data_IF_368245470092
#
_entry.id   IF_368245470092
#
_cell.length_a   1.000
_cell.length_b   1.000
_cell.length_c   1.000
_cell.angle_alpha   90.00
_cell.angle_beta   90.00
_cell.angle_gamma   90.00
#
_symmetry.space_group_name_H-M   'P 1'
#
loop_
_entity.id
_entity.type
_entity.pdbx_description
1 polymer ?
#
# COMPACT_ATOMS: atom_id res chain seq x y z
N UNK A 1 26.86 -2.59 -14.18
CA UNK A 1 26.15 -2.74 -14.93
C UNK A 1 25.05 -2.29 -14.63
N UNK A 2 24.45 -1.29 -14.86
CA UNK A 2 23.43 -0.36 -14.11
C UNK A 2 22.22 -1.63 -14.36
N UNK A 3 21.57 -2.29 -13.42
CA UNK A 3 20.31 -2.73 -14.31
C UNK A 3 18.94 -1.50 -13.92
N UNK A 4 18.38 -1.44 -15.13
CA UNK A 4 17.27 -0.57 -15.24
C UNK A 4 16.07 -1.56 -14.51
N UNK A 5 15.97 -1.19 -12.74
CA UNK A 5 15.55 -1.69 -12.46
C UNK A 5 13.57 -1.92 -12.77
N UNK A 6 13.65 -0.93 -13.24
CA UNK A 6 12.15 -0.63 -14.26
C UNK A 6 11.98 -0.40 -15.49
N UNK A 7 11.54 -1.24 -15.99
CA UNK A 7 11.11 -1.63 -17.66
C UNK A 7 10.26 -0.05 -18.17
N UNK A 8 9.77 0.60 -17.38
CA UNK A 8 8.95 1.66 -17.67
C UNK A 8 9.06 3.12 -17.18
N UNK A 9 8.36 4.32 -17.41
CA UNK A 9 8.46 5.50 -15.88
C UNK A 9 8.36 5.03 -15.08
N UNK A 10 9.15 5.50 -13.82
CA UNK A 10 9.13 5.48 -12.49
C UNK A 10 8.13 6.32 -11.90
N UNK A 11 6.98 6.96 -12.76
CA UNK A 11 5.91 7.03 -12.29
C UNK A 11 5.12 6.22 -12.22
N UNK A 12 5.09 5.31 -13.10
CA UNK A 12 4.28 4.28 -13.14
C UNK A 12 4.27 3.18 -11.87
N UNK A 13 5.15 3.08 -11.18
CA UNK A 13 5.66 2.25 -10.61
C UNK A 13 5.17 2.55 -9.39
N UNK A 14 4.33 1.88 -8.32
CA UNK A 14 3.72 2.57 -7.14
C UNK A 14 4.49 1.23 -6.25
N UNK A 15 4.86 2.41 -4.47
CA UNK A 15 4.76 1.37 -3.41
C UNK A 15 3.37 1.65 -2.56
N UNK A 16 2.48 0.78 -2.12
CA UNK A 16 1.46 0.71 -1.58
C UNK A 16 1.44 -0.25 0.00
N UNK A 17 0.87 0.56 0.95
CA UNK A 17 0.31 -0.20 2.11
C UNK A 17 -1.11 0.62 2.10
N UNK A 18 -1.98 -1.09 3.00
CA UNK A 18 -3.26 -0.51 3.62
C UNK A 18 -3.26 -1.11 5.45
N UNK A 19 -4.13 -0.66 5.73
CA UNK A 19 -4.53 -1.29 7.07
C UNK A 19 -5.80 -1.03 7.23
N UNK A 20 -6.61 -2.06 7.97
CA UNK A 20 -8.08 -2.20 8.07
C UNK A 20 -8.53 -3.04 9.43
N UNK A 21 -9.85 -3.01 9.42
CA UNK A 21 -10.27 -3.58 10.72
C UNK A 21 -9.93 -5.02 10.88
N UNK A 22 -9.31 -5.95 9.62
CA UNK A 22 -8.89 -6.81 10.19
C UNK A 22 -8.69 -7.49 8.61
N UNK A 23 -8.37 -8.37 8.06
CA UNK A 23 -7.79 -9.12 7.06
C UNK A 23 -8.73 -10.55 6.33
N UNK A 24 -9.87 -10.75 7.06
CA UNK A 24 -10.86 -11.44 6.52
C UNK A 24 -12.10 -10.98 5.74
N UNK A 25 -13.13 -12.41 5.99
CA UNK A 25 -14.34 -11.54 5.29
C UNK A 25 -15.20 -10.40 5.86
N UNK A 26 -15.49 -9.55 5.01
CA UNK A 26 -15.74 -8.48 6.11
C UNK A 26 -15.32 -7.46 6.02
N UNK A 27 -14.21 -7.47 6.49
CA UNK A 27 -13.13 -6.25 6.98
C UNK A 27 -12.99 -5.13 5.77
N UNK A 28 -12.88 -3.92 6.51
CA UNK A 28 -12.57 -2.61 6.09
C UNK A 28 -11.60 -1.87 5.49
N UNK A 29 -11.41 -1.34 4.88
CA UNK A 29 -10.23 0.05 4.94
C UNK A 29 -10.26 0.69 5.68
N UNK A 30 -9.02 0.63 6.71
CA UNK A 30 -8.69 2.03 7.88
C UNK A 30 -8.07 2.96 7.29
N UNK A 31 -6.93 2.56 6.30
CA UNK A 31 -5.96 3.69 6.17
C UNK A 31 -5.46 2.94 4.14
N UNK A 32 -5.04 3.63 3.49
CA UNK A 32 -4.42 3.57 1.90
C UNK A 32 -3.31 4.73 2.06
N UNK A 33 -2.27 3.87 1.67
CA UNK A 33 -0.88 5.19 1.10
C UNK A 33 -0.74 4.00 0.12
N UNK A 34 -0.19 5.59 -0.96
CA UNK A 34 0.36 4.81 -2.27
C UNK A 34 1.50 6.05 -2.71
N UNK A 35 2.56 5.98 -3.05
CA UNK A 35 3.68 6.78 -3.27
C UNK A 35 4.53 6.45 -4.77
N UNK A 36 4.74 6.86 -5.39
CA UNK A 36 5.05 6.62 -6.85
C UNK A 36 6.86 6.66 -6.42
N UNK A 37 7.71 5.39 -7.38
CA UNK A 37 9.29 5.31 -7.47
C UNK A 37 10.33 6.72 -7.31
N UNK A 38 9.72 7.39 -6.92
CA UNK A 38 10.46 9.06 -7.04
C UNK A 38 10.15 9.51 -5.20
N UNK A 39 9.43 8.24 -4.84
CA UNK A 39 8.60 9.08 -3.13
C UNK A 39 7.43 10.02 -3.25
N UNK A 40 6.98 10.70 -4.35
CA UNK A 40 5.62 11.31 -4.30
C UNK A 40 4.65 10.72 -3.62
N UNK A 41 3.97 11.52 -2.67
CA UNK A 41 2.51 10.83 -2.49
C UNK A 41 1.73 10.75 -3.53
N UNK A 42 0.87 9.71 -4.10
CA UNK A 42 -0.19 9.66 -5.07
C UNK A 42 -1.67 10.09 -4.31
N UNK A 43 -1.48 8.64 -3.23
CA UNK A 43 -2.52 8.89 -2.39
C UNK A 43 -2.13 8.57 -0.67
N UNK A 44 -2.64 9.52 0.15
CA UNK A 44 -3.02 9.16 1.33
C UNK A 44 -3.85 9.18 2.24
N UNK A 45 -4.66 8.53 2.38
CA UNK A 45 -6.43 8.97 3.36
C UNK A 45 -6.06 7.74 4.63
N UNK A 46 -7.17 8.15 5.56
CA UNK A 46 -8.09 7.56 6.64
C UNK A 46 -9.34 7.31 6.19
N UNK A 47 -10.07 6.19 6.24
CA UNK A 47 -10.97 5.71 5.87
C UNK A 47 -12.24 5.16 7.10
N UNK A 48 -13.32 5.92 7.60
CA UNK A 48 -14.22 5.34 8.33
C UNK A 48 -15.53 4.36 7.72
N UNK A 49 -14.70 2.82 8.72
CA UNK A 49 -15.34 1.76 8.82
C UNK A 49 -16.75 2.05 8.86
N UNK A 50 -17.83 1.10 7.76
CA UNK A 50 -19.10 1.27 8.09
C UNK A 50 -19.97 0.35 9.06
N UNK A 51 -19.16 -1.19 9.06
CA UNK A 51 -19.78 -1.99 9.54
C UNK A 51 -19.17 -2.10 11.02
N UNK A 52 -17.76 -2.24 10.83
CA UNK A 52 -17.16 -2.52 12.10
C UNK A 52 -16.78 -1.24 12.84
N UNK A 53 -17.27 -1.72 14.43
CA UNK A 53 -16.97 -0.53 15.16
C UNK A 53 -15.75 -0.27 16.26
N UNK A 54 -14.76 -1.45 15.70
CA UNK A 54 -13.49 -1.81 17.04
C UNK A 54 -12.77 -3.20 16.50
N UNK A 55 -11.57 -2.58 15.89
CA UNK A 55 -10.86 -4.05 15.75
C UNK A 55 -9.36 -3.70 16.94
N UNK A 56 -9.79 -4.48 17.90
CA UNK A 56 -8.93 -4.29 18.67
C UNK A 56 -7.46 -4.78 18.56
N UNK A 57 -7.40 -6.26 17.81
CA UNK A 57 -6.33 -6.70 17.16
C UNK A 57 -5.36 -5.90 16.12
N UNK A 58 -6.11 -5.74 15.19
CA UNK A 58 -5.08 -4.67 14.23
C UNK A 58 -5.20 -3.22 14.17
N UNK A 59 -5.59 -3.13 15.79
CA UNK A 59 -5.16 -1.54 16.62
C UNK A 59 -4.23 -1.62 17.10
N UNK A 60 -3.54 -2.65 17.84
CA UNK A 60 -2.53 -2.70 18.46
C UNK A 60 -0.84 -2.89 17.26
N UNK A 61 -1.41 -3.47 16.18
CA UNK A 61 -0.30 -3.50 15.28
C UNK A 61 -0.04 -1.98 14.58
N UNK A 62 -1.52 -1.54 14.32
CA UNK A 62 -1.40 -0.44 13.29
C UNK A 62 -1.51 1.27 13.95
N UNK A 63 -2.25 0.75 15.11
CA UNK A 63 -2.38 1.76 16.09
C UNK A 63 -3.28 3.31 15.53
N UNK A 64 -4.47 2.74 14.57
CA UNK A 64 -5.62 3.62 14.22
C UNK A 64 -6.63 2.96 14.98
N UNK A 65 -7.05 3.81 16.05
CA UNK A 65 -8.55 4.04 16.70
C UNK A 65 -9.39 4.17 15.92
N UNK A 66 -11.09 4.25 16.69
CA UNK A 66 -12.44 4.21 15.60
C UNK A 66 -12.25 6.08 15.98
N UNK A 67 -11.29 7.15 17.09
CA UNK A 67 -11.49 8.03 17.26
C UNK A 67 -11.13 8.43 15.84
N UNK A 68 -9.76 8.06 15.56
CA UNK A 68 -8.76 8.89 14.84
C UNK A 68 -9.34 8.50 13.41
N UNK A 69 -10.83 7.93 12.85
CA UNK A 69 -11.59 7.56 11.70
C UNK A 69 -12.86 7.69 11.94
N UNK A 70 -13.08 8.70 12.83
CA UNK A 70 -14.48 8.79 12.80
C UNK A 70 -15.24 9.76 11.97
N UNK A 71 -14.37 10.59 11.65
CA UNK A 71 -14.92 11.67 10.77
C UNK A 71 -13.95 11.88 9.38
N UNK A 72 -13.65 10.39 8.98
CA UNK A 72 -12.65 10.51 7.72
C UNK A 72 -13.52 9.61 6.66
N UNK A 73 -13.46 10.34 5.84
CA UNK A 73 -14.08 10.08 4.02
C UNK A 73 -14.41 8.42 4.24
N UNK A 74 -15.84 8.01 3.50
CA UNK A 74 -15.87 6.67 2.47
C UNK A 74 -15.55 6.32 1.75
N UNK A 75 -14.61 4.77 2.05
CA UNK A 75 -13.55 4.83 0.43
C UNK A 75 -14.37 4.78 -0.43
N UNK A 76 -16.02 4.33 -0.94
CA UNK A 76 -16.94 4.69 -1.86
C UNK A 76 -16.65 6.09 -2.36
N UNK A 77 -16.33 7.35 -1.65
CA UNK A 77 -15.89 8.30 -2.46
C UNK A 77 -14.57 8.44 -2.81
N UNK A 78 -13.27 7.55 -2.60
CA UNK A 78 -12.07 7.58 -2.93
C UNK A 78 -11.98 6.45 -3.72
N UNK A 79 -12.67 5.78 -4.04
CA UNK A 79 -12.48 4.14 -4.62
C UNK A 79 -12.44 4.42 -5.99
N UNK A 80 -12.88 5.69 -6.89
CA UNK A 80 -12.70 5.97 -8.50
C UNK A 80 -10.88 6.21 -8.40
N UNK A 81 -10.54 7.14 -7.73
CA UNK A 81 -9.30 7.90 -7.32
C UNK A 81 -8.26 6.82 -7.33
N UNK A 82 -8.55 6.08 -6.49
CA UNK A 82 -7.51 4.50 -6.47
C UNK A 82 -7.37 3.85 -7.26
N UNK A 83 -8.88 3.82 -7.96
CA UNK A 83 -9.12 2.96 -9.02
C UNK A 83 -7.76 3.32 -10.22
N UNK A 84 -7.73 4.24 -10.65
CA UNK A 84 -7.30 5.34 -11.66
C UNK A 84 -5.67 5.32 -11.36
N UNK A 85 -5.21 5.27 -10.09
CA UNK A 85 -3.43 5.24 -9.81
C UNK A 85 -3.42 3.84 -10.04
N UNK A 86 -4.09 2.58 -9.57
CA UNK A 86 -3.62 0.88 -10.02
C UNK A 86 -3.69 0.89 -11.47
N UNK A 87 -4.75 1.32 -12.39
CA UNK A 87 -4.70 1.51 -13.95
C UNK A 87 -3.70 2.06 -14.51
N UNK A 88 -2.65 2.99 -14.02
CA UNK A 88 -1.70 3.17 -14.84
C UNK A 88 -0.01 2.64 -14.03
N UNK A 89 -0.50 1.69 -13.18
CA UNK A 89 0.61 0.77 -12.58
C UNK A 89 0.96 -0.33 -13.73
N UNK A 90 2.32 0.30 -13.52
CA UNK A 90 3.19 -0.99 -14.25
C UNK A 90 3.88 -1.72 -13.16
N UNK A 91 3.79 -1.26 -11.94
CA UNK A 91 4.86 -2.24 -11.23
C UNK A 91 4.04 -1.95 -9.79
N UNK A 92 3.57 -3.17 -8.89
CA UNK A 92 2.95 -2.89 -8.03
C UNK A 92 3.89 -3.64 -6.59
N UNK A 93 4.77 -2.51 -5.59
CA UNK A 93 5.07 -2.94 -4.20
C UNK A 93 4.63 -3.42 -3.18
N UNK A 94 4.76 -3.99 -2.47
CA UNK A 94 3.53 -3.99 -1.15
C UNK A 94 4.26 -5.10 -0.15
N UNK A 95 3.96 -4.72 0.95
CA UNK A 95 4.43 -5.50 2.56
C UNK A 95 3.67 -6.65 2.93
N UNK A 96 2.28 -7.05 2.87
CA UNK A 96 1.40 -7.67 2.97
C UNK A 96 1.27 -8.56 2.62
N UNK A 97 1.13 -9.88 3.28
CA UNK A 97 1.13 -11.37 3.09
C UNK A 97 -0.30 -11.94 2.72
N UNK A 98 -1.06 -10.97 2.80
CA UNK A 98 -2.34 -11.02 2.48
C UNK A 98 -2.88 -10.14 1.73
N UNK A 99 -3.50 -10.75 0.77
CA UNK A 99 -4.33 -10.39 -0.42
C UNK A 99 -4.82 -9.15 -0.64
N UNK A 100 -4.52 -8.06 -1.38
CA UNK A 100 -5.36 -6.37 -0.54
C UNK A 100 -6.62 -6.84 -1.99
N UNK A 101 -6.40 -7.78 -2.65
CA UNK A 101 -7.94 -7.72 -4.06
C UNK A 101 -9.23 -8.10 -3.69
N UNK A 102 -9.34 -8.93 -2.27
CA UNK A 102 -10.72 -8.93 -2.06
C UNK A 102 -11.23 -7.77 -1.14
N UNK A 103 -9.99 -7.06 -0.06
CA UNK A 103 -10.28 -5.82 0.33
C UNK A 103 -11.29 -4.78 -0.76
N UNK A 104 -10.13 -4.63 -1.85
CA UNK A 104 -10.42 -3.76 -2.76
C UNK A 104 -11.76 -3.74 -3.74
N UNK A 105 -12.04 -4.76 -4.30
CA UNK A 105 -13.82 -5.49 -4.58
C UNK A 105 -14.63 -5.04 -3.65
N UNK A 106 -14.78 -5.39 -2.52
CA UNK A 106 -15.91 -5.25 -1.36
C UNK A 106 -15.98 -3.57 -1.34
N UNK A 107 -14.69 -3.35 -1.07
CA UNK A 107 -14.43 -1.24 -1.07
C UNK A 107 -14.62 -0.67 -2.51
N UNK A 108 -15.14 -2.05 -3.78
CA UNK A 108 -15.55 -0.89 -5.05
C UNK A 108 -14.21 -0.20 -5.47
N UNK A 109 -13.32 -0.50 -5.57
CA UNK A 109 -12.58 -0.40 -5.80
C UNK A 109 -11.59 -1.23 -7.43
N UNK A 110 -12.46 -1.04 -8.40
CA UNK A 110 -12.47 -1.61 -9.65
C UNK A 110 -11.11 -1.16 -10.43
N UNK A 111 -9.92 -2.22 -10.46
CA UNK A 111 -8.77 -2.13 -11.08
C UNK A 111 -9.52 -3.01 -12.38
N UNK A 112 -8.79 -2.45 -13.54
CA UNK A 112 -9.17 -2.79 -14.77
C UNK A 112 -7.83 -4.09 -14.58
N UNK A 113 -8.46 -5.47 -15.61
CA UNK A 113 -7.80 -6.75 -15.26
C UNK A 113 -6.87 -6.82 -16.62
N UNK A 114 -5.66 -5.94 -16.04
CA UNK A 114 -4.47 -6.06 -16.79
C UNK A 114 -3.25 -6.74 -16.52
N UNK A 115 -2.31 -7.13 -17.02
CA UNK A 115 -1.17 -7.58 -16.56
C UNK A 115 -0.04 -6.50 -15.89
N UNK A 116 0.15 -6.31 -14.99
CA UNK A 116 1.32 -5.65 -13.80
C UNK A 116 1.92 -6.52 -13.13
N UNK A 117 3.14 -6.06 -12.59
CA UNK A 117 4.06 -6.76 -11.98
C UNK A 117 4.02 -6.71 -10.63
N UNK A 118 3.65 -7.34 -9.71
CA UNK A 118 3.11 -7.15 -8.41
C UNK A 118 4.78 -7.84 -7.57
N UNK A 119 5.20 -7.08 -6.65
CA UNK A 119 6.87 -7.80 -5.80
C UNK A 119 5.87 -7.56 -4.46
N UNK A 120 6.25 -8.73 -3.54
CA UNK A 120 6.08 -8.34 -1.97
C UNK A 120 7.59 -8.43 -1.77
N UNK A 121 7.98 -7.12 -1.42
CA UNK A 121 9.03 -6.77 -0.54
C UNK A 121 9.40 -7.70 0.52
N UNK A 122 8.91 -8.31 0.93
CA UNK A 122 8.87 -8.76 2.53
C UNK A 122 9.71 -10.38 1.76
N UNK A 123 9.78 -10.60 0.62
CA UNK A 123 10.29 -12.09 -0.28
C UNK A 123 11.88 -11.81 -0.57
N UNK A 124 11.64 -10.23 -0.85
CA UNK A 124 13.40 -9.61 -0.80
C UNK A 124 14.10 -9.84 0.66
N UNK A 125 13.78 -9.85 1.44
CA UNK A 125 14.15 -9.19 2.85
C UNK A 125 15.12 -10.65 3.48
N UNK A 126 16.13 -10.24 3.95
CA UNK A 126 16.81 -11.63 4.55
C UNK A 126 16.87 -11.17 6.20
N UNK A 127 17.41 -12.10 7.00
CA UNK A 127 17.13 -12.40 8.17
C UNK A 127 18.24 -10.64 8.65
N UNK A 128 19.39 -11.02 8.04
CA UNK A 128 20.32 -9.75 8.17
C UNK A 128 19.75 -8.24 7.69
N UNK A 129 18.49 -8.02 7.55
CA UNK A 129 18.16 -6.78 6.81
C UNK A 129 17.40 -5.75 8.09
N UNK A 130 17.78 -6.64 9.65
CA UNK A 130 17.03 -6.12 10.62
C UNK A 130 15.45 -4.78 10.37
N UNK A 131 14.70 -5.56 9.78
CA UNK A 131 13.90 -4.82 8.55
C UNK A 131 12.26 -4.79 10.13
N UNK A 132 12.15 -3.89 10.32
CA UNK A 132 10.65 -3.24 11.16
C UNK A 132 9.85 -2.57 10.59
N UNK A 133 8.89 -3.19 10.26
CA UNK A 133 7.47 -2.07 9.45
C UNK A 133 7.44 -0.96 10.78
N UNK A 134 7.15 0.28 10.26
CA UNK A 134 6.37 1.05 11.02
C UNK A 134 4.59 1.00 10.74
N UNK A 135 4.44 1.88 12.21
CA UNK A 135 3.20 1.43 12.48
C UNK A 135 2.59 1.88 11.27
N UNK A 136 2.15 3.41 10.59
CA UNK A 136 1.65 3.85 9.80
C UNK A 136 1.81 3.76 8.45
N UNK A 137 0.83 3.76 7.77
CA UNK A 137 0.80 3.09 5.77
C UNK A 137 1.39 3.97 5.32
N UNK A 138 2.03 5.11 5.48
CA UNK A 138 2.44 6.14 4.78
C UNK A 138 4.21 5.99 4.69
N UNK A 139 4.40 5.39 5.96
CA UNK A 139 5.95 5.15 6.53
C UNK A 139 6.78 3.83 6.22
N UNK A 140 5.16 2.82 5.88
CA UNK A 140 5.35 1.62 5.32
C UNK A 140 5.73 1.96 3.86
N UNK A 141 5.02 2.68 3.24
CA UNK A 141 4.91 2.87 2.03
C UNK A 141 6.93 3.16 1.53
N UNK A 142 6.95 4.07 2.26
CA UNK A 142 8.76 4.82 2.21
C UNK A 142 9.32 3.56 2.45
N UNK A 143 9.28 2.88 3.26
CA UNK A 143 10.05 1.94 3.76
C UNK A 143 10.29 0.52 2.90
N UNK A 144 9.42 0.29 2.04
CA UNK A 144 9.03 -0.67 1.25
C UNK A 144 10.17 -0.20 0.18
N UNK A 145 9.60 1.15 -0.72
CA UNK A 145 10.49 1.69 -1.66
C UNK A 145 12.06 1.96 -1.27
N UNK A 146 12.43 2.02 -0.09
CA UNK A 146 13.60 1.85 0.63
C UNK A 146 14.61 0.63 0.21
N UNK A 147 13.49 -0.23 0.71
CA UNK A 147 14.23 -1.85 0.29
C UNK A 147 14.35 -2.40 -0.59
N UNK A 148 13.39 -1.64 -1.89
CA UNK A 148 12.92 -2.29 -2.61
C UNK A 148 14.67 -1.76 -3.88
N UNK A 149 14.36 -0.42 -3.58
CA UNK A 149 15.64 0.96 -3.89
C UNK A 149 17.35 -0.13 -3.58
N UNK A 150 17.27 -0.08 -2.76
CA UNK A 150 18.69 -1.16 -1.79
C UNK A 150 18.64 -2.46 -2.03
N UNK A 151 17.83 -3.25 -2.68
CA UNK A 151 17.81 -4.56 -3.31
C UNK A 151 18.35 -4.57 -4.62
N UNK A 152 18.06 -3.80 -5.56
CA UNK A 152 18.14 -3.52 -6.83
C UNK A 152 19.97 -3.23 -6.94
N UNK A 153 20.52 -2.14 -5.92
CA UNK A 153 21.58 -1.37 -5.64
C UNK A 153 21.43 0.00 -6.76
N UNK A 154 19.88 0.41 -6.67
CA UNK A 154 19.47 1.74 -7.41
C UNK A 154 20.24 3.00 -6.74
N UNK A 155 20.97 3.52 -8.05
CA UNK A 155 21.53 4.85 -7.76
C UNK A 155 20.41 5.97 -8.44
N UNK A 156 20.07 7.22 -7.80
CA UNK A 156 19.66 8.14 -8.19
C UNK A 156 20.38 8.91 -9.14
N UNK A 157 20.06 9.18 -10.44
CA UNK A 157 20.71 9.82 -11.61
C UNK A 157 20.15 11.54 -10.78
N UNK A 158 21.36 12.05 -10.88
CA UNK A 158 21.89 13.74 -9.90
C UNK A 158 21.60 14.72 -10.99
#
# INVERSE_FOLDING_TARGET
MVINALDNDPSTAIAMNFEATGYEYEDELLQLSIINFKGDILFNSYFKPKKHKEWTETEKENGITPEMVANAPQISEMAKQIAEIFNKADLILYSKNYSYYWLFSWSNILIQPEYRREVNVNEMITESDNFELPKDSLEKCQAILKIYKEKLHWVEDK
#
